data_IF_713459187015
#
_entry.id   IF_713459187015
#
_cell.length_a   1.000
_cell.length_b   1.000
_cell.length_c   1.000
_cell.angle_alpha   90.00
_cell.angle_beta   90.00
_cell.angle_gamma   90.00
#
_symmetry.space_group_name_H-M   'P 1'
#
loop_
_entity.id
_entity.type
_entity.pdbx_description
1 polymer ?
#
# COMPACT_ATOMS: atom_id res chain seq x y z
N UNK A 1 6.67 -6.63 28.00
CA UNK A 1 6.10 -5.61 26.40
C UNK A 1 6.74 -4.36 27.07
N UNK A 2 7.76 -4.26 25.79
CA UNK A 2 8.84 -2.69 25.99
C UNK A 2 7.95 -2.03 25.12
N UNK A 3 7.56 -0.97 25.65
CA UNK A 3 6.52 0.51 25.40
C UNK A 3 6.70 1.05 24.31
N UNK A 4 8.57 0.82 23.77
CA UNK A 4 9.18 1.25 22.85
C UNK A 4 8.50 0.10 21.74
N UNK A 5 8.64 -0.70 21.88
CA UNK A 5 8.54 -1.76 20.80
C UNK A 5 7.37 -2.04 20.47
N UNK A 6 6.34 -1.42 21.44
CA UNK A 6 4.98 -1.43 20.90
C UNK A 6 4.50 -0.76 20.22
N UNK A 7 5.02 0.86 20.97
CA UNK A 7 5.03 1.86 20.33
C UNK A 7 5.31 1.77 18.34
N UNK A 8 6.23 1.49 18.10
CA UNK A 8 7.31 1.31 17.10
C UNK A 8 6.34 0.46 15.97
N UNK A 9 5.59 -0.74 16.74
CA UNK A 9 4.99 -1.56 15.93
C UNK A 9 3.57 -0.99 15.82
N UNK A 10 2.82 0.33 16.53
CA UNK A 10 1.90 1.25 16.33
C UNK A 10 1.96 1.88 14.84
N UNK A 11 3.19 2.56 14.90
CA UNK A 11 3.31 3.35 13.84
C UNK A 11 3.04 2.50 12.03
N UNK A 12 4.06 1.20 12.49
CA UNK A 12 4.27 0.07 11.46
C UNK A 12 2.27 0.11 10.62
N UNK A 13 1.70 -0.05 11.48
CA UNK A 13 0.39 -0.34 11.01
C UNK A 13 -0.32 0.85 10.41
N UNK A 14 -0.12 2.16 11.42
CA UNK A 14 -0.69 3.47 10.70
C UNK A 14 -0.53 3.45 9.81
N UNK A 15 1.35 3.03 9.30
CA UNK A 15 1.56 3.47 7.60
C UNK A 15 1.09 1.95 6.93
N UNK A 16 0.89 1.18 7.48
CA UNK A 16 0.28 -0.12 6.68
C UNK A 16 -1.28 0.13 6.40
N UNK A 17 -1.74 1.07 7.54
CA UNK A 17 -3.41 1.06 6.37
C UNK A 17 -3.58 2.47 5.96
N UNK A 18 -2.64 3.50 6.41
CA UNK A 18 -2.99 4.78 5.56
C UNK A 18 -2.33 4.46 4.32
N UNK A 19 -1.12 3.97 4.09
CA UNK A 19 -0.87 4.43 2.40
C UNK A 19 -1.54 2.50 1.66
N UNK A 20 -2.21 1.82 2.48
CA UNK A 20 -2.78 1.07 1.52
C UNK A 20 -4.27 1.29 1.46
N UNK A 21 -4.78 1.89 2.06
CA UNK A 21 -6.25 3.14 1.95
C UNK A 21 -5.89 3.76 0.61
N UNK A 22 -4.62 4.67 0.84
CA UNK A 22 -4.68 6.03 -0.09
C UNK A 22 -4.45 4.90 -1.43
N UNK A 23 -3.28 4.16 -1.47
CA UNK A 23 -3.07 3.24 -2.41
C UNK A 23 -4.21 2.41 -3.26
N UNK A 24 -5.15 1.88 -2.47
CA UNK A 24 -6.52 1.55 -3.33
C UNK A 24 -6.74 2.27 -4.22
N UNK A 25 -7.36 3.55 -3.26
CA UNK A 25 -7.99 4.81 -3.82
C UNK A 25 -7.53 5.18 -5.36
N UNK A 26 -6.15 5.05 -5.14
CA UNK A 26 -4.96 5.46 -6.59
C UNK A 26 -5.37 4.61 -7.23
N UNK A 27 -5.31 3.65 -7.27
CA UNK A 27 -5.44 1.83 -8.20
C UNK A 27 -6.58 1.89 -8.97
N UNK A 28 -8.04 2.13 -8.00
CA UNK A 28 -9.21 2.53 -8.91
C UNK A 28 -9.37 3.66 -9.31
N UNK A 29 -8.36 4.84 -9.09
CA UNK A 29 -9.02 6.32 -9.77
C UNK A 29 -7.99 5.78 -11.52
N UNK A 30 -6.59 5.30 -11.29
CA UNK A 30 -6.44 5.02 -12.16
C UNK A 30 -7.12 3.89 -13.27
N UNK A 31 -7.65 2.79 -12.93
CA UNK A 31 -8.33 2.11 -13.63
C UNK A 31 -10.05 2.61 -14.32
N UNK A 32 -10.32 3.47 -13.28
CA UNK A 32 -11.54 4.08 -13.66
C UNK A 32 -11.45 5.10 -15.21
N UNK A 33 -10.02 5.73 -14.92
CA UNK A 33 -10.11 6.25 -16.36
C UNK A 33 -9.27 5.50 -17.30
N UNK A 34 -9.15 4.46 -17.59
CA UNK A 34 -8.53 3.83 -18.52
C UNK A 34 -9.74 2.71 -19.36
N UNK A 35 -10.74 2.46 -17.78
CA UNK A 35 -11.02 1.35 -18.42
C UNK A 35 -13.18 1.69 -18.19
N UNK A 36 -13.49 2.96 -17.54
CA UNK A 36 -14.97 3.33 -16.36
C UNK A 36 -15.09 2.15 -15.29
N UNK A 37 -16.49 2.28 -15.15
CA UNK A 37 -17.07 1.65 -14.32
C UNK A 37 -16.60 0.47 -14.23
N UNK A 38 -16.62 -0.37 -15.38
CA UNK A 38 -16.72 -1.79 -15.62
C UNK A 38 -15.38 -2.24 -15.45
N UNK A 39 -14.19 -1.30 -14.93
CA UNK A 39 -12.93 -1.49 -15.22
C UNK A 39 -12.67 -1.30 -13.61
N UNK A 40 -13.53 -0.86 -12.49
CA UNK A 40 -13.18 -0.96 -11.27
C UNK A 40 -14.02 -2.07 -10.77
N UNK A 41 -15.05 -2.56 -11.50
CA UNK A 41 -15.85 -4.08 -10.87
C UNK A 41 -14.96 -4.63 -10.62
N UNK A 42 -14.46 -4.79 -12.00
CA UNK A 42 -13.01 -6.13 -12.07
C UNK A 42 -11.79 -5.89 -11.74
N UNK A 43 -11.30 -5.02 -11.05
CA UNK A 43 -10.21 -4.49 -10.24
C UNK A 43 -10.19 -5.26 -8.84
N UNK A 44 -11.89 -4.49 -8.24
CA UNK A 44 -12.17 -5.42 -7.04
C UNK A 44 -12.33 -6.96 -7.05
N UNK A 45 -12.78 -7.35 -7.98
CA UNK A 45 -12.66 -8.81 -8.07
C UNK A 45 -11.16 -9.46 -7.76
N UNK A 46 -10.14 -8.82 -9.22
CA UNK A 46 -9.02 -8.82 -8.81
C UNK A 46 -7.81 -8.81 -7.88
N UNK A 47 -8.74 -7.84 -7.30
CA UNK A 47 -7.78 -7.23 -5.76
C UNK A 47 -6.60 -7.42 -6.02
N UNK A 48 -5.44 -7.88 -5.40
CA UNK A 48 -4.37 -8.06 -5.63
C UNK A 48 -3.82 -8.35 -6.57
N UNK A 49 -3.81 -8.18 -8.12
CA UNK A 49 -3.64 -8.28 -9.34
C UNK A 49 -3.71 -6.83 -9.40
N UNK A 50 -4.82 -6.04 -9.54
CA UNK A 50 -5.45 -4.36 -8.73
C UNK A 50 -3.88 -3.72 -8.55
N UNK A 51 -3.53 -4.27 -7.48
CA UNK A 51 -2.65 -3.40 -6.27
C UNK A 51 -1.16 -3.43 -6.62
N UNK A 52 -0.61 -4.61 -7.72
CA UNK A 52 0.02 -4.97 -8.72
C UNK A 52 0.14 -3.89 -9.80
N UNK A 53 -0.36 -4.46 -10.73
CA UNK A 53 -0.67 -3.89 -12.02
C UNK A 53 -0.53 -1.74 -11.91
N UNK A 54 -1.83 -1.86 -11.00
CA UNK A 54 -2.01 -0.15 -11.72
C UNK A 54 -0.77 0.59 -11.20
N UNK A 55 -0.52 0.26 -10.18
CA UNK A 55 0.85 1.07 -10.06
C UNK A 55 1.91 1.30 -10.93
N UNK A 56 2.51 -0.23 -11.35
CA UNK A 56 3.11 -0.44 -12.19
C UNK A 56 3.29 0.32 -14.00
N UNK A 57 1.34 0.52 -14.35
CA UNK A 57 1.17 1.32 -15.07
C UNK A 57 1.36 2.70 -15.07
N UNK A 58 0.67 3.41 -13.68
CA UNK A 58 0.59 4.53 -13.82
C UNK A 58 2.53 5.36 -14.26
N UNK A 59 3.08 4.33 -13.20
CA UNK A 59 5.03 4.85 -13.88
C UNK A 59 5.42 4.23 -14.86
N UNK A 60 4.85 3.16 -15.76
CA UNK A 60 5.70 2.84 -16.95
C UNK A 60 4.56 4.19 -18.24
N UNK A 61 2.83 4.20 -17.86
CA UNK A 61 2.60 4.68 -18.93
C UNK A 61 2.34 6.17 -19.16
N UNK A 62 2.58 6.91 -17.65
CA UNK A 62 1.86 8.03 -17.23
C UNK A 62 3.24 9.23 -17.05
N UNK A 63 4.37 8.53 -16.81
CA UNK A 63 5.30 8.80 -15.84
C UNK A 63 4.91 9.32 -14.62
N UNK A 64 3.82 8.68 -13.87
CA UNK A 64 3.79 9.05 -12.21
C UNK A 64 3.95 7.45 -11.97
N UNK A 65 5.25 7.97 -11.27
CA UNK A 65 5.57 6.72 -9.91
C UNK A 65 5.07 6.67 -8.56
N UNK A 66 4.23 7.85 -8.48
CA UNK A 66 4.20 8.12 -7.00
C UNK A 66 2.89 7.20 -6.48
N UNK A 67 2.54 6.13 -7.11
CA UNK A 67 1.21 5.44 -6.46
C UNK A 67 2.08 4.31 -6.25
N UNK A 68 3.44 3.77 -7.07
CA UNK A 68 4.05 2.79 -6.85
C UNK A 68 5.43 2.69 -5.49
N UNK A 69 5.48 3.97 -5.48
CA UNK A 69 6.48 4.59 -4.36
C UNK A 69 5.77 4.72 -2.80
N UNK A 70 4.08 4.99 -2.91
CA UNK A 70 2.80 5.02 -1.88
C UNK A 70 2.40 3.45 -1.53
N UNK A 71 2.13 2.59 -2.75
CA UNK A 71 1.76 1.22 -2.51
C UNK A 71 3.06 0.43 -1.80
N UNK A 72 3.79 0.24 -2.50
CA UNK A 72 5.46 -0.67 -2.59
C UNK A 72 6.09 -0.09 -1.24
N UNK A 73 6.27 1.02 -1.23
CA UNK A 73 7.57 1.69 -0.51
C UNK A 73 6.40 1.55 0.87
N UNK A 74 5.33 2.58 1.15
CA UNK A 74 4.57 1.84 2.18
C UNK A 74 4.04 0.85 3.02
N UNK A 75 4.13 -0.16 1.76
CA UNK A 75 4.45 -1.43 2.35
C UNK A 75 5.84 -2.07 3.13
N UNK A 76 6.68 -1.72 2.63
CA UNK A 76 7.89 -2.15 2.76
C UNK A 76 7.96 -1.26 4.20
N UNK A 77 8.04 -0.41 4.10
CA UNK A 77 8.06 0.49 5.60
C UNK A 77 7.33 0.28 6.67
N UNK A 78 6.27 -0.27 6.34
CA UNK A 78 5.10 -0.75 7.43
C UNK A 78 5.57 -1.92 7.48
N UNK A 79 6.00 -2.88 6.83
CA UNK A 79 6.38 -4.29 6.98
C UNK A 79 8.05 -4.07 8.41
N UNK A 80 8.78 -3.39 7.80
CA UNK A 80 9.92 -2.81 8.95
C UNK A 80 9.77 -2.74 10.08
N UNK A 81 8.61 -1.67 10.42
CA UNK A 81 8.71 -1.05 11.52
C UNK A 81 7.66 -2.01 11.96
N UNK A 82 6.93 -2.76 11.54
CA UNK A 82 6.46 -4.06 12.39
C UNK A 82 7.43 -4.79 12.46
N UNK A 83 8.21 -4.98 11.99
CA UNK A 83 9.28 -6.38 12.05
C UNK A 83 10.34 -5.90 14.00
N UNK A 84 10.90 -4.54 13.55
CA UNK A 84 11.83 -4.02 14.33
C UNK A 84 10.98 -4.29 15.51
N UNK A 85 9.31 -3.48 15.96
CA UNK A 85 9.11 -3.00 16.65
C UNK A 85 8.48 -4.57 17.20
N UNK A 86 8.14 -5.51 16.93
CA UNK A 86 8.29 -7.27 17.08
C UNK A 86 9.19 -7.52 17.95
N UNK A 87 10.81 -7.38 17.31
CA UNK A 87 11.63 -7.68 17.61
C UNK A 87 12.00 -7.31 19.33
N UNK A 88 11.86 -5.66 19.23
CA UNK A 88 11.81 -5.14 20.31
C UNK A 88 10.86 -5.43 21.32
N UNK A 89 9.95 -5.99 21.45
CA UNK A 89 9.08 -6.09 22.22
C UNK A 89 9.28 -7.85 23.04
N UNK A 90 9.98 -8.67 22.16
CA UNK A 90 9.97 -9.81 22.93
C UNK A 90 11.51 -10.17 23.94
N UNK A 91 12.11 -9.35 23.57
CA UNK A 91 13.28 -8.25 24.34
C UNK A 91 12.58 -7.65 25.53
#
# INVERSE_FOLDING_TARGET
MNAIGGFVKTIGYIVWFGTGIWGFFLCLAIISKIAGFWGIVAALALGPVTFLAAPLYAGFAWDNWFPLVLNYGGGIAAMILIGIGSAMSKE
#
